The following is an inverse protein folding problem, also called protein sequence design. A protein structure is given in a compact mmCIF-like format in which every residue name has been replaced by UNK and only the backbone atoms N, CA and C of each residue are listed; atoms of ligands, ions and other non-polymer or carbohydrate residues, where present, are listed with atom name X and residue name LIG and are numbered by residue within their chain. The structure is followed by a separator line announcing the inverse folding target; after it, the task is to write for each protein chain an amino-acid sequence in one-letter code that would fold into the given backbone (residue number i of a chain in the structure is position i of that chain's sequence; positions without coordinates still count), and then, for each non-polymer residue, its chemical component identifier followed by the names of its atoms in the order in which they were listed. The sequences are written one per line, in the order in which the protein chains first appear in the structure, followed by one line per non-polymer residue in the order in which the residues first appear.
data_IF_759410941735
#
_entry.id   IF_759410941735
#
_cell.length_a   1.000
_cell.length_b   1.000
_cell.length_c   1.000
_cell.angle_alpha   90.00
_cell.angle_beta   90.00
_cell.angle_gamma   90.00
#
_symmetry.space_group_name_H-M   'P 1'
#
loop_
_entity.id
_entity.type
_entity.pdbx_description
1 polymer ?
#
# COMPACT_ATOMS: atom_id res chain seq x y z
N UNK A 1 9.17 -3.92 -1.42
CA UNK A 1 7.91 -2.55 -1.40
C UNK A 1 6.70 -2.60 -0.47
N UNK A 2 6.38 -3.72 -0.73
CA UNK A 2 5.14 -4.82 -0.16
C UNK A 2 4.99 -3.87 1.64
N UNK A 3 5.81 -4.20 2.48
CA UNK A 3 6.24 -3.94 3.90
C UNK A 3 5.79 -1.94 4.07
N UNK A 4 6.24 -1.50 3.51
CA UNK A 4 6.40 -0.02 3.79
C UNK A 4 4.77 0.61 2.98
N UNK A 5 4.24 -0.11 1.74
CA UNK A 5 2.98 0.68 1.81
C UNK A 5 1.92 -0.23 2.59
N UNK A 6 1.78 -1.18 3.31
CA UNK A 6 1.70 -1.64 4.66
C UNK A 6 1.41 -0.86 5.29
N UNK A 7 2.64 -0.33 6.10
CA UNK A 7 2.57 0.67 7.17
C UNK A 7 1.94 2.33 7.09
N UNK A 8 1.95 2.50 5.75
CA UNK A 8 1.03 3.63 5.29
C UNK A 8 -0.66 3.73 5.67
N UNK A 9 -0.81 2.24 4.94
CA UNK A 9 -2.23 1.94 5.13
C UNK A 9 -2.27 1.58 6.42
N UNK A 10 -1.53 0.78 7.47
CA UNK A 10 -2.01 0.91 8.89
C UNK A 10 -1.90 2.43 9.28
N UNK A 11 -1.01 3.42 8.87
CA UNK A 11 -0.95 4.28 9.98
C UNK A 11 -2.30 5.28 9.46
N UNK A 12 -2.65 5.26 8.17
CA UNK A 12 -4.48 5.93 7.71
C UNK A 12 -5.16 5.50 8.40
N UNK A 13 -5.38 3.78 8.58
CA UNK A 13 -6.29 3.52 9.51
C UNK A 13 -6.11 3.65 11.18
N UNK A 14 -4.79 3.72 11.45
CA UNK A 14 -4.99 4.06 12.64
C UNK A 14 -5.64 5.18 13.15
N UNK A 15 -5.01 6.48 12.49
CA UNK A 15 -5.67 7.73 12.54
C UNK A 15 -6.94 8.25 12.87
N UNK A 16 -7.61 7.20 11.95
CA UNK A 16 -9.44 7.06 11.95
C UNK A 16 -9.82 6.70 12.98
N UNK A 17 -9.13 5.30 13.71
CA UNK A 17 -9.31 4.94 14.99
C UNK A 17 -9.46 5.44 15.96
N UNK A 18 -8.40 6.47 15.74
CA UNK A 18 -7.96 6.58 17.36
C UNK A 18 -8.70 8.25 17.41
N UNK A 19 -9.29 8.88 16.42
CA UNK A 19 -10.49 9.91 16.71
C UNK A 19 -11.76 9.31 17.41
N UNK A 20 -12.02 7.83 17.36
CA UNK A 20 -13.33 7.35 18.26
C UNK A 20 -12.89 6.46 19.46
N UNK A 21 -11.38 5.59 19.66
CA UNK A 21 -10.82 5.01 20.44
C UNK A 21 -10.35 5.79 21.51
N UNK A 22 -10.31 6.24 22.66
CA UNK A 22 -9.77 6.79 23.47
C UNK A 22 -8.18 6.19 24.37
N UNK A 23 -8.65 4.57 24.42
CA UNK A 23 -7.75 3.92 25.10
C UNK A 23 -7.24 2.94 23.76
N UNK A 24 -7.01 3.13 22.31
CA UNK A 24 -6.78 2.72 21.28
C UNK A 24 -4.92 2.49 22.01
N UNK A 25 -4.82 1.25 21.50
CA UNK A 25 -3.38 0.55 21.54
C UNK A 25 -2.43 1.30 21.00
N UNK A 26 -1.51 1.50 21.47
CA UNK A 26 -0.28 2.44 21.15
C UNK A 26 0.00 1.70 19.53
N UNK A 27 0.48 3.11 18.67
CA UNK A 27 0.83 2.64 17.23
C UNK A 27 1.53 1.59 16.64
N UNK A 28 2.65 1.66 17.78
CA UNK A 28 3.54 0.24 17.35
C UNK A 28 3.12 -0.81 17.38
N UNK A 29 2.11 -1.26 18.37
CA UNK A 29 1.57 -2.48 18.73
C UNK A 29 0.41 -3.00 17.68
N UNK A 30 -0.48 -2.14 16.73
CA UNK A 30 -0.97 -2.20 15.91
C UNK A 30 -0.76 -2.83 14.54
N UNK A 31 -1.33 -3.95 14.14
CA UNK A 31 -1.36 -4.53 12.66
C UNK A 31 -2.64 -4.32 12.10
N UNK A 32 -2.27 -4.06 10.89
CA UNK A 32 -3.80 -3.79 9.78
C UNK A 32 -4.75 -5.29 10.19
N UNK A 33 -4.31 -6.36 10.94
CA UNK A 33 -5.38 -7.32 10.94
C UNK A 33 -6.06 -6.96 12.28
N UNK A 34 -5.39 -6.37 13.41
CA UNK A 34 -5.92 -5.52 14.28
C UNK A 34 -6.54 -4.38 14.26
N UNK A 35 -6.20 -3.67 13.17
CA UNK A 35 -6.69 -2.41 13.40
C UNK A 35 -8.00 -2.48 12.30
N UNK A 36 -7.87 -3.76 11.21
CA UNK A 36 -9.24 -4.06 10.73
C UNK A 36 -10.69 -4.63 11.38
N UNK A 37 -9.89 -4.89 12.56
CA UNK A 37 -10.82 -6.31 13.69
C UNK A 37 -11.77 -4.80 14.62
N UNK A 38 -10.75 -3.76 15.21
CA UNK A 38 -11.33 -3.00 15.52
C UNK A 38 -12.67 -1.77 15.09
N UNK A 39 -11.65 -1.48 13.40
CA UNK A 39 -13.39 -0.67 12.70
C UNK A 39 -14.39 -1.66 13.00
N UNK A 40 -13.98 -3.03 12.37
CA UNK A 40 -15.49 -3.64 12.73
C UNK A 40 -16.41 -3.95 13.49
N UNK A 41 -15.74 -3.55 14.82
CA UNK A 41 -16.37 -3.51 16.21
C UNK A 41 -16.81 -2.56 16.71
N UNK A 42 -15.95 -1.41 16.24
CA UNK A 42 -16.97 -0.14 16.43
C UNK A 42 -18.21 0.20 15.44
N UNK A 43 -18.51 -0.43 14.39
CA UNK A 43 -19.39 -0.65 13.14
C UNK A 43 -19.43 1.15 13.16
N UNK A 44 -19.50 1.89 12.62
CA UNK A 44 -18.97 3.23 12.70
C UNK A 44 -19.31 3.79 11.10
N UNK A 45 -18.23 2.87 10.53
CA UNK A 45 -17.99 3.01 9.35
C UNK A 45 -18.44 1.63 8.25
N UNK A 46 -19.60 1.81 8.15
CA UNK A 46 -20.34 0.16 8.07
C UNK A 46 -19.81 0.52 5.89
N UNK A 47 -19.28 -0.56 5.30
CA UNK A 47 -19.04 -0.71 3.73
C UNK A 47 -20.41 -1.21 3.25
N UNK A 48 -20.37 -0.37 2.00
CA UNK A 48 -21.75 -0.83 0.89
C UNK A 48 -22.26 -1.50 0.80
N UNK A 49 -21.11 -2.58 0.32
CA UNK A 49 -21.25 -4.18 0.61
C UNK A 49 -20.88 -5.11 2.14
N UNK A 50 -20.74 -4.84 2.78
CA UNK A 50 -20.74 -5.45 4.28
C UNK A 50 -19.29 -5.65 4.39
N UNK A 51 -18.34 -6.46 5.56
CA UNK A 51 -17.49 -6.91 6.09
C UNK A 51 -17.29 -7.71 5.44
N UNK A 52 -15.90 -8.26 4.84
CA UNK A 52 -15.39 -9.69 4.49
C UNK A 52 -15.53 -10.31 2.96
N UNK A 53 -15.73 -9.25 1.93
CA UNK A 53 -16.04 -9.10 0.90
C UNK A 53 -14.85 -9.64 -0.18
N UNK A 54 -15.03 -9.76 -1.44
CA UNK A 54 -13.50 -9.53 -2.13
C UNK A 54 -13.64 -8.83 -3.13
N UNK A 55 -12.97 -8.48 -3.72
CA UNK A 55 -12.34 -7.30 -4.85
C UNK A 55 -13.61 -6.87 -5.76
N UNK A 56 -13.64 -7.91 -6.12
CA UNK A 56 -15.22 -8.33 -7.63
C UNK A 56 -16.08 -7.08 -6.50
N UNK A 57 -17.13 -7.48 -5.39
CA UNK A 57 -17.47 -6.98 -4.57
C UNK A 57 -17.55 -5.57 -4.44
N UNK A 58 -16.09 -4.60 -4.99
CA UNK A 58 -16.19 -3.37 -4.22
C UNK A 58 -15.65 -2.69 -5.63
N UNK A 59 -16.85 -1.94 -6.03
CA UNK A 59 -17.12 -0.97 -7.15
C UNK A 59 -16.03 0.32 -6.63
N UNK A 60 -15.69 0.89 -7.94
CA UNK A 60 -15.28 2.31 -7.71
C UNK A 60 -15.47 3.01 -7.19
N UNK A 61 -16.99 3.42 -7.51
CA UNK A 61 -17.92 4.24 -7.35
C UNK A 61 -18.21 4.07 -5.80
N UNK A 62 -17.89 2.56 -4.54
CA UNK A 62 -17.89 2.49 -3.67
C UNK A 62 -17.13 3.70 -2.86
N UNK A 63 -16.84 4.63 -2.67
CA UNK A 63 -16.18 5.76 -1.80
C UNK A 63 -16.24 5.79 -0.24
N UNK A 64 -17.39 4.77 0.22
CA UNK A 64 -17.08 5.23 1.78
C UNK A 64 -16.42 4.98 2.65
N UNK A 65 -16.10 5.39 3.75
CA UNK A 65 -14.56 4.81 4.30
C UNK A 65 -14.43 3.71 4.92
N UNK A 66 -15.95 2.82 4.78
CA UNK A 66 -16.22 1.46 5.10
C UNK A 66 -15.34 0.72 4.10
N UNK A 67 -15.41 1.26 2.88
CA UNK A 67 -15.33 0.41 1.73
C UNK A 67 -13.65 0.69 1.43
N UNK A 68 -12.95 1.53 1.90
CA UNK A 68 -11.79 1.72 1.97
C UNK A 68 -10.78 1.21 3.00
N UNK A 69 -11.70 0.97 4.00
CA UNK A 69 -11.04 0.12 5.20
C UNK A 69 -11.02 -1.35 4.44
N UNK A 70 -12.01 -2.01 3.70
CA UNK A 70 -12.03 -3.57 3.03
C UNK A 70 -10.85 -3.26 1.84
N UNK A 71 -10.47 -1.92 1.29
CA UNK A 71 -9.55 -2.17 0.24
C UNK A 71 -8.28 -2.36 1.31
N UNK A 72 -8.03 -1.72 2.39
CA UNK A 72 -6.66 -1.62 2.74
C UNK A 72 -6.57 -3.44 3.53
N UNK A 73 -7.65 -4.06 3.78
CA UNK A 73 -7.72 -5.17 3.88
C UNK A 73 -7.27 -6.08 3.03
N UNK A 74 -7.98 -6.15 1.76
CA UNK A 74 -7.84 -7.15 0.64
C UNK A 74 -6.10 -6.84 -0.31
N UNK A 75 -6.06 -5.65 0.05
CA UNK A 75 -4.40 -5.27 -0.47
C UNK A 75 -3.38 -6.42 0.56
N UNK A 76 -3.76 -5.91 1.72
CA UNK A 76 -2.40 -6.55 3.09
C UNK A 76 -3.08 -8.17 2.41
N UNK A 77 -4.08 -8.75 2.50
CA UNK A 77 -3.75 -10.03 1.68
C UNK A 77 -3.24 -10.58 0.40
N UNK A 78 -3.47 -9.85 -0.03
CA UNK A 78 -2.44 -9.82 -1.56
C UNK A 78 -1.48 -9.80 -1.75
N UNK A 79 -1.09 -8.46 -0.65
CA UNK A 79 0.47 -8.49 -0.32
C UNK A 79 1.20 -9.55 0.65
N UNK A 80 0.21 -10.27 1.33
CA UNK A 80 0.73 -11.04 2.12
C UNK A 80 1.02 -12.57 1.25
N UNK A 81 0.45 -12.90 0.64
CA UNK A 81 0.19 -14.36 -0.33
C UNK A 81 0.28 -14.15 -1.43
N UNK A 82 1.10 -13.33 -2.02
CA UNK A 82 2.36 -13.12 -3.35
C UNK A 82 3.28 -12.55 -2.72
N UNK A 83 4.84 -13.33 -3.59
CA UNK A 83 5.72 -12.86 -3.65
C UNK A 83 5.60 -11.48 -4.65
N UNK A 84 6.60 -10.84 -4.35
CA UNK A 84 6.49 -8.89 -4.96
C UNK A 84 6.71 -9.21 -6.27
N UNK A 85 7.30 -10.36 -6.95
CA UNK A 85 7.21 -10.89 -8.35
C UNK A 85 6.76 -11.55 -8.67
N UNK A 86 5.39 -12.22 -8.49
CA UNK A 86 4.25 -12.57 -8.60
C UNK A 86 3.13 -11.92 -9.17
N UNK A 87 2.78 -10.43 -8.53
CA UNK A 87 2.31 -9.46 -8.64
C UNK A 87 2.75 -9.08 -9.84
N UNK A 88 1.72 -9.19 -11.29
CA UNK A 88 1.93 -8.66 -12.82
C UNK A 88 2.24 -6.73 -12.71
N UNK A 89 2.42 -6.55 -13.41
CA UNK A 89 2.68 -4.77 -13.68
C UNK A 89 1.49 -4.27 -13.84
N UNK A 90 0.60 -5.11 -14.67
CA UNK A 90 -1.00 -4.55 -14.85
C UNK A 90 -1.67 -4.25 -13.80
N UNK A 91 -1.64 -5.90 -12.46
CA UNK A 91 -2.29 -5.78 -11.17
C UNK A 91 -1.49 -4.40 -10.54
N UNK A 92 -0.41 -4.74 -10.16
CA UNK A 92 0.25 -3.74 -9.25
C UNK A 92 -0.12 -2.24 -9.69
N UNK A 93 -0.18 -1.39 -10.90
CA UNK A 93 -0.79 -0.62 -11.34
C UNK A 93 -2.00 -0.53 -10.84
N UNK A 94 -2.88 -0.86 -10.89
CA UNK A 94 -3.89 -0.73 -10.34
C UNK A 94 -4.34 -0.74 -9.13
N UNK A 95 -3.57 -1.71 -8.18
CA UNK A 95 -3.77 -1.56 -6.50
C UNK A 95 -2.95 0.05 -6.26
N UNK A 96 -1.97 -0.08 -7.28
CA UNK A 96 -1.17 1.81 -7.06
C UNK A 96 -2.44 2.73 -7.00
N UNK A 97 -3.18 2.40 -8.08
CA UNK A 97 -3.96 3.53 -8.29
C UNK A 97 -5.34 3.77 -7.29
N UNK A 98 -5.84 2.09 -6.93
CA UNK A 98 -6.82 2.08 -5.92
C UNK A 98 -6.31 2.64 -4.57
N UNK A 99 -5.01 2.25 -4.08
CA UNK A 99 -4.26 2.80 -3.29
C UNK A 99 -3.89 4.24 -2.80
N UNK A 100 -3.94 5.48 -3.95
CA UNK A 100 -3.65 6.64 -4.63
C UNK A 100 -4.99 7.06 -3.76
N UNK A 101 -5.76 6.77 -4.31
CA UNK A 101 -7.47 7.43 -4.15
C UNK A 101 -7.60 7.24 -3.35
N UNK A 102 -7.43 6.25 -2.21
CA UNK A 102 -8.19 6.24 -0.95
C UNK A 102 -7.39 6.89 0.42
N UNK A 103 -5.81 7.00 -0.42
CA UNK A 103 -4.81 7.58 0.82
C UNK A 103 -5.42 9.15 0.14
N UNK A 104 -5.83 9.71 -0.74
CA UNK A 104 -6.01 10.93 -0.38
C UNK A 104 -7.42 11.16 -0.14
N UNK A 105 -8.76 10.10 0.56
CA UNK A 105 -9.77 10.19 0.86
C UNK A 105 -9.30 10.58 2.88
N UNK A 106 -8.49 9.19 2.98
CA UNK A 106 -8.32 9.42 4.40
C UNK A 106 -7.37 11.05 4.51
N UNK A 107 -6.74 11.48 3.55
CA UNK A 107 -6.00 12.72 4.38
C UNK A 107 -6.97 13.76 4.39
N UNK A 108 -7.97 13.75 3.53
CA UNK A 108 -9.14 14.67 4.00
C UNK A 108 -10.18 14.02 4.89
N UNK A 109 -10.01 13.38 5.50
CA UNK A 109 -10.98 12.92 6.62
C UNK A 109 -9.60 12.94 7.87
N UNK A 110 -8.75 12.07 7.87
CA UNK A 110 -7.71 12.00 8.86
C UNK A 110 -7.33 13.73 9.89
N UNK A 111 -7.22 14.91 8.58
CA UNK A 111 -6.05 15.25 8.60
C UNK A 111 -4.96 15.76 9.27
N UNK A 112 -4.31 14.43 8.96
CA UNK A 112 -2.77 14.23 9.11
C UNK A 112 -2.17 15.40 9.33
N UNK A 113 -0.96 15.48 10.32
CA UNK A 113 0.06 16.69 10.22
C UNK A 113 0.63 16.44 9.09
N UNK A 114 1.04 15.16 8.64
CA UNK A 114 1.87 14.71 7.11
C UNK A 114 0.99 13.57 6.21
N UNK A 115 0.93 13.89 5.27
CA UNK A 115 0.20 13.03 4.23
C UNK A 115 0.37 11.91 3.93
N UNK A 116 -1.00 11.16 3.76
CA UNK A 116 -0.20 9.49 3.61
C UNK A 116 0.28 9.29 1.38
N UNK A 117 -0.12 10.61 1.18
CA UNK A 117 -0.47 10.18 -0.32
C UNK A 117 1.04 10.65 -0.64
N UNK A 118 1.66 11.60 -0.02
CA UNK A 118 3.14 12.37 0.01
C UNK A 118 4.13 11.27 0.42
N UNK A 119 3.89 10.09 1.48
CA UNK A 119 4.38 9.35 1.84
C UNK A 119 4.69 8.05 0.52
N UNK A 120 3.46 7.85 0.29
CA UNK A 120 3.51 6.69 -0.81
C UNK A 120 4.33 7.61 -2.28
N UNK A 121 4.11 8.65 -2.66
CA UNK A 121 4.68 9.58 -3.79
C UNK A 121 6.23 9.10 -3.47
N UNK A 122 6.93 9.55 -2.03
CA UNK A 122 8.12 9.39 -2.28
C UNK A 122 8.70 7.76 -2.22
N UNK A 123 7.70 6.71 -2.28
CA UNK A 123 7.69 5.48 -2.20
C UNK A 123 8.19 4.92 -3.48
N UNK A 124 7.22 5.61 -4.20
CA UNK A 124 7.02 5.28 -5.90
C UNK A 124 8.15 6.10 -6.30
N UNK A 125 8.61 7.38 -6.06
CA UNK A 125 10.17 8.03 -6.35
C UNK A 125 11.52 7.10 -5.86
N UNK A 126 11.24 6.74 -4.85
CA UNK A 126 12.71 5.90 -4.56
C UNK A 126 12.66 4.21 -5.22
N UNK A 127 11.36 3.90 -5.81
CA UNK A 127 11.03 2.71 -6.25
C UNK A 127 11.86 2.81 -7.94
N UNK A 128 11.33 3.60 -8.59
CA UNK A 128 11.96 3.93 -9.99
C UNK A 128 13.28 4.66 -10.23
N UNK A 129 14.06 4.83 -9.03
CA UNK A 129 15.06 5.39 -8.87
C UNK A 129 15.88 4.03 -8.96
N UNK A 130 15.21 3.24 -8.05
CA UNK A 130 16.00 1.61 -7.78
C UNK A 130 16.28 0.78 -9.11
N UNK A 131 14.94 1.18 -9.68
CA UNK A 131 14.94 0.03 -11.54
C UNK A 131 15.94 0.74 -12.18
N UNK A 132 16.28 2.47 -12.13
CA UNK A 132 17.27 2.76 -13.01
C UNK A 132 18.70 2.47 -12.85
N UNK A 133 18.98 2.37 -11.07
CA UNK A 133 20.50 2.48 -11.20
C UNK A 133 20.11 0.68 -11.67
N UNK A 134 19.87 0.19 -10.88
CA UNK A 134 19.57 -1.81 -11.48
C UNK A 134 19.70 -1.57 -12.56
N UNK A 135 19.27 -1.53 -13.94
CA UNK A 135 19.39 -1.06 -15.35
C UNK A 135 20.70 -0.94 -16.01
N UNK A 136 21.48 0.64 -15.14
CA UNK A 136 22.48 0.64 -15.45
C UNK A 136 23.88 -0.46 -14.61
N UNK A 137 23.83 -1.00 -13.62
CA UNK A 137 24.71 -1.96 -13.50
C UNK A 137 24.33 -3.29 -14.14
N UNK A 138 23.42 -3.76 -14.21
CA UNK A 138 22.94 -4.95 -15.67
C UNK A 138 23.71 -4.40 -16.86
N UNK A 139 23.76 -3.07 -17.81
CA UNK A 139 24.65 -2.69 -18.83
C UNK A 139 25.87 -2.80 -18.52
N UNK A 140 26.62 -1.96 -17.47
CA UNK A 140 27.73 -1.88 -16.99
C UNK A 140 28.08 -3.45 -16.72
N UNK A 141 27.48 -4.59 -15.98
CA UNK A 141 27.94 -5.57 -16.17
C UNK A 141 28.13 -6.78 -17.67
N UNK A 142 26.84 -6.33 -18.24
CA UNK A 142 27.06 -6.77 -19.82
C UNK A 142 27.98 -6.42 -20.88
N UNK A 143 28.68 -5.19 -20.69
CA UNK A 143 29.82 -4.64 -21.15
C UNK A 143 31.66 -5.38 -21.20
N UNK A 144 31.36 -6.06 -20.14
CA UNK A 144 32.81 -6.74 -19.71
C UNK A 144 32.59 -8.39 -20.00
N UNK A 145 32.84 -8.65 -21.24
CA UNK A 145 33.95 -9.55 -21.46
C UNK A 145 34.25 -9.46 -23.26
N UNK A 146 34.77 -8.49 -23.77
CA UNK A 146 35.28 -8.33 -25.52
C UNK A 146 36.38 -7.52 -25.16
N UNK A 147 37.82 -8.20 -24.51
CA UNK A 147 39.15 -7.52 -24.80
C UNK A 147 39.93 -8.41 -25.40
N UNK A 148 39.86 -9.08 -26.26
CA UNK A 148 40.78 -9.61 -26.98
C UNK A 148 41.69 -8.94 -26.83
N UNK A 149 42.93 -9.89 -26.04
CA UNK A 149 44.11 -9.63 -26.07
C UNK A 149 45.20 -10.43 -27.00
N UNK A 150 44.93 -9.53 -28.50
CA UNK A 150 45.75 -10.18 -29.42
C UNK A 150 47.07 -9.78 -29.24
N UNK A 151 48.06 -10.57 -28.37
CA UNK A 151 49.53 -10.63 -27.93
C UNK A 151 50.37 -11.37 -29.69
N UNK A 152 50.64 -10.37 -30.10
CA UNK A 152 51.46 -11.24 -31.21
C UNK A 152 52.92 -11.32 -30.46
#
# INVERSE_FOLDING_TARGET
MGIIVLNILADASYDLLKQDIPNLRPRSDCDITYLYQEHRKLRKHAPTNGWGGEWQKIQVTNIAIGDDIERIRLTRNELQHSRAAELGDTRFNELWNILSDLLKRFDQHNKPARLYTDHLNEIAAKTIFAHEVQSIENEILGMDISVEIETK
#
